data_IF_613574469110
#
_entry.id   IF_613574469110
#
_cell.length_a   1.000
_cell.length_b   1.000
_cell.length_c   1.000
_cell.angle_alpha   90.00
_cell.angle_beta   90.00
_cell.angle_gamma   90.00
#
_symmetry.space_group_name_H-M   'P 1'
#
loop_
_entity.id
_entity.type
_entity.pdbx_description
1 polymer ?
#
# COMPACT_ATOMS: atom_id res chain seq x y z
N UNK A 1 35.12 4.29 -0.21
CA UNK A 1 33.69 3.50 -0.57
C UNK A 1 33.05 4.59 -0.14
N UNK A 2 32.51 5.15 -1.47
CA UNK A 2 31.98 6.45 -0.83
C UNK A 2 30.76 6.59 -0.34
N UNK A 3 30.26 6.47 0.82
CA UNK A 3 29.19 6.61 1.56
C UNK A 3 28.05 7.25 0.92
N UNK A 4 27.18 7.36 -0.10
CA UNK A 4 26.26 7.77 -0.94
C UNK A 4 25.31 7.72 0.62
N UNK A 5 24.95 9.17 0.76
CA UNK A 5 23.43 9.40 1.50
C UNK A 5 22.36 9.23 1.06
N UNK A 6 21.69 7.97 1.20
CA UNK A 6 20.14 7.67 1.07
C UNK A 6 19.58 8.60 1.90
N UNK A 7 18.88 9.65 0.75
CA UNK A 7 17.91 10.55 1.26
C UNK A 7 16.67 9.58 1.15
N UNK A 8 15.91 9.96 2.48
CA UNK A 8 14.48 9.17 2.26
C UNK A 8 13.62 10.35 1.64
N UNK A 9 13.12 10.31 0.16
CA UNK A 9 12.61 11.08 -0.35
C UNK A 9 11.34 11.63 1.11
N UNK A 10 10.70 12.90 1.09
CA UNK A 10 9.47 12.80 2.09
C UNK A 10 8.33 12.42 1.58
N UNK A 11 7.62 11.74 1.67
CA UNK A 11 6.06 11.21 1.83
C UNK A 11 5.48 12.66 1.39
N UNK A 12 5.01 12.81 -0.06
CA UNK A 12 4.74 14.05 -0.85
C UNK A 12 2.94 13.32 -0.98
N UNK A 13 2.28 13.99 -0.21
CA UNK A 13 0.41 13.88 -0.39
C UNK A 13 0.33 14.18 -1.59
N UNK A 14 -0.40 13.64 -2.70
CA UNK A 14 -1.14 13.96 -4.01
C UNK A 14 -2.12 12.85 -4.36
N UNK A 15 -2.95 13.81 -5.75
CA UNK A 15 -3.79 13.49 -5.89
C UNK A 15 -3.75 13.53 -7.37
N UNK A 16 -4.46 12.21 -8.45
CA UNK A 16 -4.68 12.23 -9.45
C UNK A 16 -6.19 11.78 -9.46
N UNK A 17 -7.33 12.83 -10.10
CA UNK A 17 -8.40 12.96 -10.60
C UNK A 17 -8.79 12.25 -11.98
N UNK A 18 -10.01 11.76 -12.32
CA UNK A 18 -10.27 11.51 -13.37
C UNK A 18 -11.14 12.48 -14.37
N UNK A 19 -12.84 12.59 -13.61
CA UNK A 19 -13.88 13.57 -13.99
C UNK A 19 -14.70 13.65 -12.64
N UNK A 20 -15.81 14.03 -12.64
CA UNK A 20 -16.81 14.31 -11.84
C UNK A 20 -18.04 14.48 -12.67
N UNK A 21 -18.05 14.49 -14.38
CA UNK A 21 -19.01 14.38 -15.05
C UNK A 21 -19.47 13.21 -15.05
N UNK A 22 -20.68 12.98 -14.89
CA UNK A 22 -21.44 11.92 -14.71
C UNK A 22 -21.78 11.47 -16.65
N UNK A 23 -22.35 10.56 -17.06
CA UNK A 23 -23.31 10.15 -18.45
C UNK A 23 -24.17 8.76 -18.11
N UNK A 24 -23.44 8.13 -16.94
CA UNK A 24 -23.93 6.85 -16.99
C UNK A 24 -23.89 6.18 -15.37
N UNK A 25 -24.56 4.96 -15.26
CA UNK A 25 -24.18 4.80 -13.73
C UNK A 25 -24.54 3.04 -13.49
N UNK A 26 -23.76 2.57 -12.57
CA UNK A 26 -24.03 0.84 -12.26
C UNK A 26 -24.04 0.98 -10.52
N UNK A 27 -24.08 -0.36 -10.01
CA UNK A 27 -22.96 -1.14 -8.62
C UNK A 27 -21.49 -0.02 -8.70
N UNK A 28 -20.93 -0.57 -9.79
CA UNK A 28 -19.30 0.00 -9.54
C UNK A 28 -18.70 0.36 -10.76
N UNK A 29 -17.32 -0.15 -10.85
CA UNK A 29 -16.49 0.33 -12.39
C UNK A 29 -15.34 -0.77 -11.56
N UNK A 30 -14.53 -1.24 -12.34
CA UNK A 30 -13.39 -2.01 -12.60
C UNK A 30 -12.46 -1.17 -13.29
N UNK A 31 -11.05 -0.96 -13.02
CA UNK A 31 -10.25 -0.57 -13.45
C UNK A 31 -9.08 -0.55 -13.17
N UNK A 32 -7.91 0.07 -13.97
CA UNK A 32 -6.09 -0.37 -13.67
C UNK A 32 -6.35 0.97 -13.04
N UNK A 33 -4.90 0.65 -12.24
CA UNK A 33 -3.76 1.83 -12.02
C UNK A 33 -2.61 1.54 -12.63
N UNK A 34 -1.69 2.06 -13.13
CA UNK A 34 -0.46 1.79 -13.88
C UNK A 34 0.82 2.77 -12.87
N UNK A 35 1.28 1.99 -12.21
CA UNK A 35 2.46 2.76 -11.48
C UNK A 35 3.70 3.45 -12.48
N UNK A 36 3.83 4.84 -12.81
CA UNK A 36 4.69 5.18 -12.87
C UNK A 36 6.30 5.38 -12.09
N UNK A 37 5.69 5.67 -10.75
CA UNK A 37 6.85 5.58 -9.72
C UNK A 37 6.09 4.71 -8.66
N UNK A 38 6.73 4.65 -7.95
CA UNK A 38 6.36 4.11 -6.65
C UNK A 38 5.67 4.81 -5.69
N UNK A 39 4.04 4.28 -5.75
CA UNK A 39 2.56 5.69 -4.99
C UNK A 39 2.03 3.87 -4.37
N UNK A 40 1.47 4.79 -2.92
CA UNK A 40 0.97 4.12 -2.05
C UNK A 40 -0.68 4.95 -1.59
N UNK A 41 -1.49 4.23 -2.42
CA UNK A 41 -3.12 4.46 -2.57
C UNK A 41 -3.74 4.03 -1.29
N UNK A 42 -3.90 6.07 -0.62
CA UNK A 42 -4.83 6.08 0.68
C UNK A 42 -5.99 6.44 0.93
N UNK A 43 -6.57 6.86 0.13
CA UNK A 43 -8.13 7.14 0.40
C UNK A 43 -8.65 7.44 -1.42
N UNK A 44 -10.09 7.31 -1.93
CA UNK A 44 -10.74 7.61 -2.87
C UNK A 44 -11.88 8.72 -2.80
N UNK A 45 -12.06 9.47 -3.56
CA UNK A 45 -13.20 10.06 -3.76
C UNK A 45 -14.05 9.53 -4.71
N UNK A 46 -15.16 9.55 -4.46
CA UNK A 46 -16.15 8.62 -5.28
C UNK A 46 -17.58 9.70 -6.40
N UNK A 47 -17.95 9.14 -7.14
CA UNK A 47 -18.92 9.78 -7.77
C UNK A 47 -20.34 8.84 -7.74
N UNK A 48 -21.40 9.18 -6.05
CA UNK A 48 -22.29 9.03 -6.05
C UNK A 48 -23.43 9.82 -6.27
N UNK A 49 -24.60 9.07 -6.41
CA UNK A 49 -26.25 9.41 -6.28
C UNK A 49 -26.48 9.98 -4.86
N UNK A 50 -27.20 10.84 -4.94
CA UNK A 50 -27.81 11.58 -4.02
C UNK A 50 -28.19 10.29 -2.46
N UNK A 51 -27.67 10.34 -1.07
CA UNK A 51 -27.77 9.32 -0.11
C UNK A 51 -27.00 8.50 0.40
N UNK A 52 -27.08 7.91 1.16
CA UNK A 52 -26.42 7.05 2.13
C UNK A 52 -26.14 5.89 1.16
N UNK A 53 -24.43 5.81 1.19
CA UNK A 53 -24.36 4.15 0.44
C UNK A 53 -22.83 3.90 1.35
N UNK A 54 -23.18 2.46 1.11
CA UNK A 54 -21.86 1.39 1.55
C UNK A 54 -21.10 1.34 0.30
N UNK A 55 -19.94 1.36 0.21
CA UNK A 55 -19.04 1.56 -0.44
C UNK A 55 -18.18 0.69 -0.33
N UNK A 56 -17.28 -0.25 -1.20
CA UNK A 56 -16.47 -1.36 -0.97
C UNK A 56 -15.62 -1.75 -2.20
N UNK A 57 -13.88 -1.20 -1.73
CA UNK A 57 -12.71 -1.07 -2.47
C UNK A 57 -12.10 -2.34 -2.29
N UNK A 58 -11.82 -3.20 -4.24
CA UNK A 58 -11.43 -4.33 -3.47
C UNK A 58 -9.96 -4.22 -4.97
N UNK A 59 -9.28 -5.09 -4.51
CA UNK A 59 -7.89 -5.02 -5.84
C UNK A 59 -7.90 -6.54 -6.25
N UNK A 60 -6.97 -6.93 -7.15
CA UNK A 60 -6.28 -7.94 -7.22
C UNK A 60 -5.61 -8.74 -6.85
N UNK A 61 -6.13 -9.63 -6.46
CA UNK A 61 -5.36 -10.27 -5.07
C UNK A 61 -4.02 -10.82 -5.35
N UNK A 62 -3.21 -10.95 -7.21
CA UNK A 62 -2.23 -11.73 -7.42
C UNK A 62 -1.30 -10.31 -7.74
N UNK A 63 -2.31 -9.21 -7.03
CA UNK A 63 -1.85 -7.90 -8.04
C UNK A 63 -2.07 -8.20 -9.86
N UNK A 64 -1.47 -7.20 -10.84
CA UNK A 64 -2.24 -7.02 -12.12
C UNK A 64 -3.28 -6.58 -12.71
N UNK A 65 -3.48 -6.29 -13.66
CA UNK A 65 -4.89 -5.61 -14.42
C UNK A 65 -6.24 -6.61 -13.74
N UNK A 66 -7.30 -6.18 -13.63
CA UNK A 66 -8.79 -5.90 -13.52
C UNK A 66 -9.19 -7.21 -14.58
N UNK A 67 -8.52 -7.18 -16.16
CA UNK A 67 -9.03 -8.00 -17.64
C UNK A 67 -9.13 -9.13 -16.94
N UNK A 68 -9.29 -9.76 -17.04
CA UNK A 68 -9.66 -11.53 -17.11
C UNK A 68 -10.65 -12.19 -15.91
N UNK A 69 -10.88 -11.06 -14.97
CA UNK A 69 -11.26 -11.05 -13.18
C UNK A 69 -12.24 -10.99 -13.36
N UNK A 70 -13.28 -10.04 -14.17
CA UNK A 70 -14.56 -9.53 -14.32
C UNK A 70 -15.60 -9.86 -12.89
N UNK A 71 -15.63 -11.11 -13.70
CA UNK A 71 -16.75 -11.99 -12.99
C UNK A 71 -16.02 -13.11 -11.78
N UNK A 72 -14.86 -13.35 -11.71
CA UNK A 72 -14.27 -14.07 -10.89
C UNK A 72 -14.10 -13.49 -9.39
N UNK A 73 -14.87 -13.63 -8.42
CA UNK A 73 -14.79 -13.03 -7.24
C UNK A 73 -13.64 -13.89 -6.17
N UNK A 74 -13.09 -14.57 -6.36
CA UNK A 74 -11.61 -15.48 -6.20
C UNK A 74 -10.09 -14.67 -6.54
N UNK A 75 -10.58 -13.94 -7.55
CA UNK A 75 -9.16 -13.33 -8.53
C UNK A 75 -9.19 -11.49 -7.44
N UNK A 76 -10.32 -11.25 -6.15
CA UNK A 76 -10.20 -10.17 -5.72
C UNK A 76 -10.04 -10.44 -3.92
N UNK A 77 -9.62 -9.38 -3.47
CA UNK A 77 -8.97 -8.88 -1.82
C UNK A 77 -9.83 -7.32 -1.59
N UNK A 78 -10.63 -7.89 -0.79
CA UNK A 78 -11.58 -7.01 -0.19
C UNK A 78 -10.52 -5.87 0.98
N UNK A 79 -10.34 -4.74 0.40
CA UNK A 79 -9.36 -3.38 1.41
C UNK A 79 -10.18 -2.61 2.45
N UNK A 80 -11.01 -2.62 1.91
CA UNK A 80 -12.17 -1.71 3.12
C UNK A 80 -12.73 -1.51 2.32
N UNK A 81 -14.84 -1.07 3.36
CA UNK A 81 -15.54 -0.57 3.33
C UNK A 81 -15.95 0.49 3.83
N UNK A 82 -16.58 1.36 3.57
CA UNK A 82 -16.74 2.43 3.70
C UNK A 82 -18.31 3.26 3.93
N UNK A 83 -18.82 3.67 5.07
CA UNK A 83 -20.25 4.25 4.76
C UNK A 83 -20.17 5.77 5.02
N UNK A 84 -20.73 6.19 3.63
CA UNK A 84 -20.94 7.73 3.56
C UNK A 84 -22.12 8.07 3.08
N UNK A 85 -22.48 9.41 3.57
CA UNK A 85 -23.31 10.19 2.77
C UNK A 85 -23.00 10.89 1.65
N UNK A 86 -23.37 10.64 0.26
CA UNK A 86 -23.16 11.32 -0.69
C UNK A 86 -22.84 13.15 -0.80
N UNK A 87 -22.31 13.41 -1.33
CA UNK A 87 -22.43 14.90 -1.62
C UNK A 87 -22.95 15.06 -2.86
N UNK A 88 -23.88 14.58 -3.52
CA UNK A 88 -24.47 14.47 -4.41
C UNK A 88 -23.87 14.28 -5.81
N UNK A 89 -24.87 13.93 -7.15
CA UNK A 89 -23.91 13.57 -8.34
C UNK A 89 -23.08 14.53 -8.36
N UNK A 90 -22.21 14.56 -9.50
CA UNK A 90 -21.02 14.92 -9.85
C UNK A 90 -20.37 15.75 -9.43
N UNK A 91 -20.72 15.49 -7.88
CA UNK A 91 -19.38 16.21 -7.21
C UNK A 91 -18.55 15.01 -6.19
N UNK A 92 -17.39 14.85 -5.58
CA UNK A 92 -16.88 14.39 -4.71
C UNK A 92 -17.04 14.07 -3.61
N UNK A 93 -17.17 12.64 -3.39
CA UNK A 93 -17.85 11.89 -2.15
C UNK A 93 -16.52 11.21 -1.45
N UNK A 94 -15.74 11.93 -0.52
CA UNK A 94 -14.81 11.16 0.06
C UNK A 94 -15.00 10.07 1.37
N UNK A 95 -14.23 8.91 0.65
CA UNK A 95 -14.02 7.85 1.74
C UNK A 95 -14.20 7.79 2.83
N UNK A 96 -13.38 8.73 2.90
CA UNK A 96 -12.40 8.74 4.09
C UNK A 96 -11.68 7.43 4.85
N UNK A 97 -10.89 6.71 3.88
CA UNK A 97 -10.31 5.53 4.25
C UNK A 97 -8.69 5.53 4.50
N UNK A 98 -8.51 4.50 5.04
CA UNK A 98 -6.39 4.51 4.83
C UNK A 98 -6.28 3.27 4.27
N UNK A 99 -6.25 3.20 3.37
CA UNK A 99 -5.93 1.69 2.49
C UNK A 99 -4.44 1.51 2.55
N UNK A 100 -3.24 2.36 2.10
CA UNK A 100 -2.01 1.80 2.44
C UNK A 100 -1.47 1.05 1.53
N UNK A 101 -2.10 0.80 0.45
CA UNK A 101 -2.30 -0.20 -0.71
C UNK A 101 -1.34 0.35 -1.88
N UNK A 102 -0.11 0.12 -1.67
CA UNK A 102 0.79 0.13 -2.76
C UNK A 102 1.34 -0.34 -4.21
N UNK A 103 1.55 0.51 -4.88
CA UNK A 103 1.64 0.13 -6.27
C UNK A 103 2.99 0.47 -7.07
N UNK A 104 3.98 -0.41 -6.74
CA UNK A 104 5.37 -0.06 -7.65
C UNK A 104 5.30 0.49 -9.07
N UNK A 105 6.41 1.35 -9.33
CA UNK A 105 6.97 1.57 -10.54
C UNK A 105 7.13 0.75 -11.70
N UNK A 106 5.93 0.80 -12.49
CA UNK A 106 5.89 -0.08 -13.91
C UNK A 106 4.96 -1.36 -13.93
N UNK A 107 4.38 -1.53 -12.70
CA UNK A 107 3.14 -2.56 -12.02
C UNK A 107 2.08 -1.75 -12.57
N UNK A 108 1.07 -2.65 -12.93
CA UNK A 108 -0.60 -2.50 -12.71
C UNK A 108 -1.19 -3.16 -11.75
N UNK A 109 -2.24 -2.48 -11.16
CA UNK A 109 -3.07 -3.47 -10.63
C UNK A 109 -4.50 -2.72 -10.68
N UNK A 110 -5.46 -3.89 -10.68
CA UNK A 110 -6.93 -3.65 -10.95
C UNK A 110 -7.51 -3.14 -9.73
N UNK A 111 -8.47 -2.56 -9.35
CA UNK A 111 -9.14 -2.08 -8.78
C UNK A 111 -10.73 -2.05 -9.18
N UNK A 112 -11.81 -2.79 -8.16
CA UNK A 112 -12.89 -2.70 -8.09
C UNK A 112 -13.60 -1.91 -6.96
N UNK A 113 -14.21 -0.63 -7.22
CA UNK A 113 -14.95 0.16 -6.50
C UNK A 113 -16.67 -0.10 -6.57
N UNK A 114 -17.14 -0.44 -5.77
CA UNK A 114 -18.85 -0.71 -6.35
C UNK A 114 -19.87 -0.54 -4.82
N UNK A 115 -20.59 0.19 -4.26
CA UNK A 115 -21.70 0.36 -3.90
C UNK A 115 -22.19 -0.88 -3.90
N UNK A 116 -22.76 -1.40 -2.24
CA UNK A 116 -23.11 -3.02 -2.26
C UNK A 116 -24.88 -3.45 -2.50
N UNK A 117 -25.02 -2.18 -2.61
CA UNK A 117 -26.67 -2.41 -3.38
C UNK A 117 -26.90 -1.07 -4.54
N UNK A 118 -27.94 -1.58 -4.79
CA UNK A 118 -28.49 -0.55 -6.20
C UNK A 118 -27.04 -0.18 -7.14
N UNK A 119 -27.80 0.90 -7.89
CA UNK A 119 -27.02 1.25 -9.30
C UNK A 119 -26.32 2.98 -8.80
N UNK A 120 -25.91 3.21 -7.50
CA UNK A 120 -25.31 4.53 -6.93
C UNK A 120 -23.69 4.62 -7.47
N UNK A 121 -23.67 4.48 -8.24
CA UNK A 121 -21.78 4.98 -8.82
C UNK A 121 -22.39 5.26 -10.33
N UNK A 122 -21.99 6.79 -10.09
CA UNK A 122 -22.01 7.09 -11.01
C UNK A 122 -20.53 7.33 -12.36
N UNK A 123 -20.53 7.18 -13.47
CA UNK A 123 -19.46 6.99 -14.24
C UNK A 123 -19.81 7.72 -15.90
N UNK A 124 -18.67 7.78 -16.35
CA UNK A 124 -18.85 7.85 -18.20
C UNK A 124 -18.16 6.77 -18.98
N UNK A 125 -19.18 6.62 -19.97
CA UNK A 125 -18.91 5.80 -21.16
C UNK A 125 -17.03 6.65 -21.60
N UNK A 126 -16.77 5.20 -21.97
CA UNK A 126 -14.91 5.67 -22.32
C UNK A 126 -15.31 5.49 -23.80
N UNK A 127 -13.94 5.43 -23.98
CA UNK A 127 -13.19 4.98 -25.77
C UNK A 127 -12.87 3.42 -26.17
N UNK A 128 -12.12 3.19 -24.99
CA UNK A 128 -10.89 2.40 -25.42
C UNK A 128 -10.80 1.38 -24.29
N UNK A 129 -11.25 0.50 -23.39
CA UNK A 129 -10.84 -0.27 -22.10
C UNK A 129 -9.82 -0.50 -22.25
N UNK A 130 -8.39 0.09 -21.18
CA UNK A 130 -7.36 0.27 -21.00
C UNK A 130 -6.25 0.99 -21.77
N UNK A 131 -7.07 2.40 -22.50
CA UNK A 131 -6.30 3.56 -22.74
C UNK A 131 -6.63 4.49 -21.65
N UNK A 132 -5.32 5.05 -21.71
CA UNK A 132 -4.96 6.18 -20.44
C UNK A 132 -6.25 7.16 -20.61
N UNK A 133 -6.60 7.22 -19.38
CA UNK A 133 -7.40 8.62 -19.28
C UNK A 133 -7.00 9.52 -18.63
N UNK A 134 -6.18 8.98 -17.24
CA UNK A 134 -5.80 10.27 -16.62
C UNK A 134 -4.33 9.86 -16.11
N UNK A 135 -3.25 11.12 -15.84
CA UNK A 135 -2.08 10.67 -15.99
C UNK A 135 -1.36 11.63 -15.08
N UNK A 136 -0.70 11.45 -13.89
CA UNK A 136 0.72 12.47 -13.86
C UNK A 136 1.43 11.57 -13.86
N UNK A 137 3.39 12.48 -12.97
CA UNK A 137 4.27 12.13 -13.28
C UNK A 137 4.65 10.56 -12.65
N UNK A 138 3.96 10.25 -11.50
CA UNK A 138 3.63 8.98 -10.33
C UNK A 138 2.29 7.58 -11.19
N UNK A 139 1.55 8.49 -11.65
CA UNK A 139 0.92 7.09 -12.11
C UNK A 139 -0.03 7.40 -12.95
N UNK A 140 -0.75 6.57 -13.96
CA UNK A 140 -2.32 6.57 -14.65
C UNK A 140 -2.96 5.62 -14.38
N UNK A 141 -4.24 6.15 -14.54
CA UNK A 141 -6.11 5.65 -14.84
C UNK A 141 -5.91 5.18 -15.59
N UNK A 142 -6.51 3.95 -16.01
CA UNK A 142 -6.66 3.82 -17.39
C UNK A 142 -8.34 3.15 -17.17
N UNK A 143 -9.23 3.48 -18.70
CA UNK A 143 -10.55 3.20 -18.86
C UNK A 143 -10.86 1.70 -18.28
N UNK A 144 -11.86 1.38 -17.55
CA UNK A 144 -11.89 0.36 -17.52
C UNK A 144 -13.48 -0.21 -17.82
N UNK A 145 -14.02 -0.87 -16.73
CA UNK A 145 -15.65 -1.50 -16.76
C UNK A 145 -16.26 -0.69 -15.95
N UNK A 146 -17.73 -0.75 -16.35
CA UNK A 146 -18.82 -0.50 -14.96
C UNK A 146 -19.67 -2.05 -15.07
N UNK A 147 -19.84 -2.09 -13.26
CA UNK A 147 -20.45 -3.41 -13.29
C UNK A 147 -21.75 -3.02 -12.31
N UNK A 148 -22.31 -4.35 -12.24
CA UNK A 148 -23.34 -4.59 -11.87
C UNK A 148 -22.83 -5.77 -10.36
N UNK A 149 -23.42 -5.41 -9.06
CA UNK A 149 -22.90 -5.92 -7.55
C UNK A 149 -23.30 -7.34 -7.79
N UNK A 150 -22.57 -8.07 -7.07
CA UNK A 150 -21.05 -7.90 -6.67
C UNK A 150 -19.80 -8.21 -7.77
N UNK A 151 -20.36 -9.11 -8.70
CA UNK A 151 -19.46 -10.14 -9.83
C UNK A 151 -20.17 -10.03 -11.33
N UNK A 152 -21.20 -9.41 -11.30
CA UNK A 152 -22.65 -9.78 -12.56
C UNK A 152 -22.27 -9.28 -13.86
N UNK A 153 -22.94 -8.44 -14.12
CA UNK A 153 -22.85 -7.77 -15.50
C UNK A 153 -21.57 -6.80 -15.87
N UNK A 154 -21.12 -7.05 -16.98
CA UNK A 154 -19.80 -6.25 -17.30
C UNK A 154 -20.43 -5.05 -18.02
N UNK A 155 -20.20 -3.43 -18.31
CA UNK A 155 -20.59 -2.83 -19.68
C UNK A 155 -19.22 -2.14 -19.90
N UNK A 156 -18.44 -2.35 -20.80
CA UNK A 156 -17.24 -1.66 -21.29
C UNK A 156 -17.36 -0.63 -23.09
N UNK A 157 -16.54 0.17 -22.83
CA UNK A 157 -15.50 0.84 -22.43
C UNK A 157 -16.06 1.69 -21.44
N UNK A 158 -15.73 1.99 -19.89
CA UNK A 158 -16.01 3.00 -18.82
C UNK A 158 -15.06 3.73 -18.26
N UNK A 159 -14.90 4.73 -18.01
CA UNK A 159 -14.75 5.85 -17.14
C UNK A 159 -14.85 5.62 -15.72
N UNK A 160 -13.95 5.54 -14.47
CA UNK A 160 -14.33 5.26 -13.32
C UNK A 160 -14.47 6.95 -13.24
N UNK A 161 -15.13 7.67 -12.77
CA UNK A 161 -15.24 9.33 -11.80
C UNK A 161 -15.11 9.05 -10.78
N UNK A 162 -13.86 9.52 -10.29
CA UNK A 162 -13.22 9.53 -9.27
C UNK A 162 -11.56 10.28 -8.89
N UNK A 163 -11.28 10.01 -8.01
CA UNK A 163 -10.08 10.84 -7.55
C UNK A 163 -9.57 9.78 -6.37
N UNK A 164 -8.03 9.59 -6.71
CA UNK A 164 -7.27 8.85 -5.93
C UNK A 164 -6.43 9.53 -5.06
N UNK A 165 -6.49 9.23 -4.02
CA UNK A 165 -5.40 10.25 -2.81
C UNK A 165 -4.04 9.03 -2.64
N UNK A 166 -2.87 9.73 -3.44
CA UNK A 166 -2.00 8.76 -3.00
C UNK A 166 -0.55 9.31 -2.49
N UNK A 167 0.50 9.07 -2.12
CA UNK A 167 1.60 9.52 -1.59
C UNK A 167 2.59 8.78 -2.33
N UNK A 168 3.35 9.53 -2.81
CA UNK A 168 4.77 9.35 -3.27
C UNK A 168 6.04 9.01 -2.38
N UNK A 169 6.74 8.10 -3.05
CA UNK A 169 7.52 7.78 -1.47
C UNK A 169 8.20 6.46 -1.76
N UNK A 170 9.66 5.37 -1.31
CA UNK A 170 9.17 4.51 -0.91
C UNK A 170 8.11 3.64 -0.24
N UNK A 171 7.10 2.37 -0.41
CA UNK A 171 6.14 2.35 -0.14
C UNK A 171 6.37 2.13 1.40
N UNK A 172 5.48 2.66 2.28
CA UNK A 172 5.23 3.00 3.85
C UNK A 172 5.12 1.57 3.87
N UNK A 173 6.21 0.38 4.07
CA UNK A 173 5.30 -0.92 5.04
C UNK A 173 5.32 -0.45 6.92
N UNK A 174 4.08 -1.10 6.61
CA UNK A 174 3.72 -1.62 8.00
C UNK A 174 4.81 -2.44 9.02
N UNK A 175 5.97 -1.84 9.76
CA UNK A 175 6.81 -2.42 10.64
C UNK A 175 5.97 -2.72 11.63
N UNK A 176 4.93 -3.72 12.67
CA UNK A 176 4.36 -3.74 14.13
C UNK A 176 5.44 -4.28 14.57
N UNK A 177 5.93 -3.61 16.11
CA UNK A 177 6.31 -4.52 17.03
C UNK A 177 5.50 -4.30 18.14
N UNK A 178 5.27 -5.65 19.34
CA UNK A 178 4.49 -5.32 20.08
C UNK A 178 5.31 -6.58 21.46
N UNK A 179 4.85 -6.06 22.60
CA UNK A 179 5.41 -6.96 23.47
C UNK A 179 4.78 -6.91 25.06
N UNK A 180 4.35 -7.74 26.09
CA UNK A 180 3.94 -7.57 27.10
C UNK A 180 5.01 -7.00 27.99
N UNK A 181 6.03 -6.70 27.90
CA UNK A 181 6.89 -5.93 28.36
C UNK A 181 8.30 -7.30 29.63
N UNK A 182 7.84 -8.54 29.26
CA UNK A 182 8.34 -9.07 30.01
C UNK A 182 9.82 -9.90 29.03
N UNK A 183 10.16 -8.86 27.99
CA UNK A 183 11.41 -9.23 27.56
C UNK A 183 10.83 -10.38 26.04
N UNK A 184 9.37 -10.68 25.82
CA UNK A 184 8.73 -11.10 24.40
C UNK A 184 8.60 -10.43 23.46
N UNK A 185 8.67 -10.79 22.34
CA UNK A 185 8.61 -9.91 20.88
C UNK A 185 7.67 -10.59 20.23
N UNK A 186 7.03 -9.68 19.25
CA UNK A 186 6.34 -9.98 18.44
C UNK A 186 6.75 -9.33 17.16
N UNK A 187 7.38 -9.37 15.76
CA UNK A 187 7.62 -8.41 14.86
C UNK A 187 6.68 -8.83 13.77
N UNK A 188 6.25 -7.83 13.17
CA UNK A 188 4.87 -8.24 12.01
C UNK A 188 5.59 -7.09 11.05
N UNK A 189 5.91 -7.56 9.50
CA UNK A 189 6.13 -6.76 8.70
C UNK A 189 5.44 -6.74 7.49
N UNK A 190 5.24 -5.82 6.49
CA UNK A 190 4.65 -6.29 5.01
C UNK A 190 5.29 -7.18 4.09
N UNK A 191 4.77 -7.98 3.50
CA UNK A 191 5.25 -9.00 3.10
C UNK A 191 5.69 -8.35 1.80
N UNK A 192 7.11 -9.43 1.35
CA UNK A 192 8.28 -8.99 0.57
C UNK A 192 7.10 -9.05 -0.83
N UNK A 193 7.50 -7.89 -1.93
CA UNK A 193 6.61 -7.17 -2.61
C UNK A 193 7.13 -8.22 -4.16
N UNK A 194 6.93 -8.31 -5.03
CA UNK A 194 7.62 -9.32 -6.23
C UNK A 194 8.97 -8.76 -6.28
N UNK A 195 10.13 -9.07 -6.76
CA UNK A 195 11.57 -8.90 -7.28
C UNK A 195 12.40 -8.43 -5.72
N UNK A 196 11.55 -8.48 -4.50
CA UNK A 196 12.54 -8.42 -3.24
C UNK A 196 13.74 -9.79 -3.45
N UNK A 197 14.74 -9.11 -3.55
CA UNK A 197 15.83 -10.27 -3.34
C UNK A 197 16.53 -10.41 -1.60
N UNK A 198 16.79 -9.25 -1.18
CA UNK A 198 16.98 -8.93 0.19
C UNK A 198 16.58 -8.07 1.06
N UNK A 199 16.75 -7.79 2.30
CA UNK A 199 16.13 -6.96 3.09
C UNK A 199 16.85 -7.07 4.43
N UNK A 200 16.69 -5.59 5.23
CA UNK A 200 17.14 -5.71 6.57
C UNK A 200 15.92 -5.11 7.45
N UNK A 201 16.04 -5.78 8.43
CA UNK A 201 15.47 -4.91 9.70
C UNK A 201 16.84 -4.17 10.48
N UNK A 202 16.87 -2.97 10.31
CA UNK A 202 17.70 -2.16 10.78
C UNK A 202 17.44 -1.70 12.10
N UNK A 203 18.08 -1.99 13.74
CA UNK A 203 17.91 -1.14 14.51
C UNK A 203 18.41 -0.54 15.11
N UNK A 204 17.85 0.73 16.04
CA UNK A 204 18.82 1.32 17.17
C UNK A 204 18.45 1.39 18.07
N UNK A 205 19.36 1.21 19.49
CA UNK A 205 19.19 1.75 21.02
C UNK A 205 19.05 3.25 21.33
N UNK A 206 19.67 4.15 20.57
CA UNK A 206 19.31 5.81 20.26
C UNK A 206 17.80 6.18 20.42
N UNK A 207 17.06 5.67 21.08
CA UNK A 207 15.26 6.11 21.11
C UNK A 207 15.45 7.23 21.72
N UNK A 208 16.57 8.35 21.86
CA UNK A 208 16.29 9.76 22.23
C UNK A 208 15.49 10.91 21.38
N UNK A 209 15.28 10.49 20.52
CA UNK A 209 14.58 11.53 19.24
C UNK A 209 13.56 11.51 19.13
N UNK A 210 12.89 11.91 18.81
CA UNK A 210 11.38 11.11 18.37
C UNK A 210 11.22 10.29 17.43
N UNK A 211 10.37 9.28 17.41
CA UNK A 211 10.03 8.53 16.56
C UNK A 211 10.05 8.82 14.90
N UNK A 212 10.87 8.59 13.99
CA UNK A 212 11.08 8.13 12.83
C UNK A 212 12.02 9.61 12.20
N UNK A 213 12.31 10.65 13.36
CA UNK A 213 12.99 11.49 13.10
C UNK A 213 13.97 11.62 12.58
N UNK A 214 15.17 10.38 12.88
CA UNK A 214 16.31 9.64 12.73
C UNK A 214 17.08 10.07 10.92
N UNK A 215 18.26 10.25 11.07
CA UNK A 215 18.99 10.93 9.90
C UNK A 215 19.27 9.24 9.19
N UNK A 216 19.35 8.06 9.34
CA UNK A 216 19.22 7.28 8.48
C UNK A 216 18.03 6.50 8.42
N UNK A 217 17.17 6.66 7.39
CA UNK A 217 15.79 5.90 7.48
C UNK A 217 15.01 6.16 8.36
N UNK A 218 15.50 7.33 9.35
CA UNK A 218 14.04 7.90 10.37
C UNK A 218 14.49 7.09 11.97
N UNK A 219 15.70 6.16 11.71
CA UNK A 219 16.58 6.10 12.86
C UNK A 219 17.73 7.25 13.20
N UNK A 220 18.18 7.34 14.14
CA UNK A 220 19.41 8.12 14.85
C UNK A 220 20.06 6.80 14.85
N UNK A 221 21.05 6.54 14.04
CA UNK A 221 22.50 5.42 13.80
C UNK A 221 22.99 4.88 15.03
N UNK A 222 23.04 4.08 15.31
CA UNK A 222 24.40 3.97 16.70
C UNK A 222 25.38 2.98 15.97
N UNK A 223 26.21 2.12 17.23
CA UNK A 223 27.05 0.83 16.98
C UNK A 223 25.90 -0.18 16.46
N UNK A 224 25.28 -0.32 16.80
CA UNK A 224 24.31 -1.84 16.63
C UNK A 224 23.73 -1.41 15.27
N UNK A 225 23.14 -0.13 14.58
CA UNK A 225 22.49 -0.18 13.13
C UNK A 225 23.75 -0.35 12.57
N UNK A 226 25.08 0.15 12.43
CA UNK A 226 25.78 0.08 11.41
C UNK A 226 26.76 -1.55 11.65
N UNK A 227 26.23 -2.31 12.88
CA UNK A 227 27.10 -3.49 12.99
C UNK A 227 26.30 -4.57 11.92
N UNK A 228 24.36 -4.25 11.92
CA UNK A 228 23.34 -4.84 10.84
C UNK A 228 24.12 -4.97 9.67
N UNK A 229 24.49 -3.76 8.58
CA UNK A 229 25.29 -4.02 7.43
C UNK A 229 26.26 -5.31 7.59
N UNK A 230 26.89 -5.66 8.52
CA UNK A 230 28.05 -6.50 8.17
C UNK A 230 27.55 -7.94 8.20
N UNK A 231 26.34 -8.10 8.89
CA UNK A 231 26.04 -9.47 8.81
C UNK A 231 25.47 -10.07 6.92
N UNK A 232 25.87 -11.86 6.92
CA UNK A 232 25.85 -12.06 5.71
C UNK A 232 24.05 -12.29 5.60
N UNK A 233 23.80 -12.12 4.26
CA UNK A 233 22.71 -12.54 3.69
C UNK A 233 22.24 -13.84 4.20
N UNK A 234 20.99 -14.14 4.59
CA UNK A 234 20.77 -15.54 4.99
C UNK A 234 18.72 -15.88 5.03
N UNK A 235 18.64 -16.87 4.25
CA UNK A 235 17.10 -17.01 4.77
C UNK A 235 16.50 -17.19 6.32
N UNK A 236 16.10 -16.48 7.36
CA UNK A 236 15.33 -16.49 8.59
C UNK A 236 16.40 -15.73 9.34
N UNK A 237 17.20 -15.18 8.95
CA UNK A 237 17.86 -13.69 9.52
C UNK A 237 17.30 -12.62 9.23
N UNK A 238 16.77 -11.96 10.40
CA UNK A 238 15.71 -10.77 10.42
C UNK A 238 16.56 -9.57 10.47
N UNK A 239 17.96 -9.37 10.56
CA UNK A 239 18.69 -8.33 10.56
C UNK A 239 19.20 -7.82 9.38
N UNK A 240 19.73 -9.11 8.36
CA UNK A 240 19.87 -9.35 6.83
C UNK A 240 19.19 -10.53 6.20
N UNK A 241 17.92 -10.63 5.43
CA UNK A 241 17.24 -11.68 5.32
C UNK A 241 17.61 -12.11 3.55
N UNK A 242 16.90 -13.26 3.30
CA UNK A 242 16.82 -13.46 2.11
C UNK A 242 15.44 -13.80 1.91
N UNK A 243 14.73 -12.85 1.42
CA UNK A 243 13.56 -13.63 0.73
C UNK A 243 12.81 -15.07 0.74
N UNK A 244 11.88 -15.49 1.78
CA UNK A 244 11.31 -16.68 2.34
C UNK A 244 9.73 -16.55 2.59
N UNK A 245 8.92 -17.79 1.97
CA UNK A 245 7.37 -17.72 1.99
C UNK A 245 6.86 -18.01 3.33
N UNK A 246 8.57 -18.58 4.53
CA UNK A 246 8.03 -19.10 5.68
C UNK A 246 9.06 -18.58 6.61
N UNK A 247 9.04 -17.30 6.30
CA UNK A 247 10.02 -16.47 7.16
C UNK A 247 9.71 -15.25 7.27
N UNK A 248 9.78 -14.47 8.29
CA UNK A 248 10.02 -12.83 8.22
C UNK A 248 10.76 -12.17 6.97
N UNK A 249 9.81 -11.29 6.56
CA UNK A 249 8.55 -10.40 7.08
C UNK A 249 6.70 -11.48 6.39
N UNK A 250 7.36 -12.49 5.74
CA UNK A 250 5.85 -13.19 5.16
C UNK A 250 5.52 -13.81 6.08
N UNK A 251 6.32 -13.90 7.44
CA UNK A 251 5.57 -14.57 8.61
C UNK A 251 6.33 -14.06 9.64
N UNK A 252 5.00 -13.76 11.06
CA UNK A 252 5.65 -13.06 12.10
C UNK A 252 6.91 -13.65 12.79
N UNK A 253 7.69 -12.77 13.26
CA UNK A 253 8.72 -13.06 14.15
C UNK A 253 8.34 -12.92 15.33
N UNK A 254 8.73 -14.07 16.20
CA UNK A 254 8.03 -14.28 17.72
C UNK A 254 9.58 -14.90 18.42
N UNK A 255 9.72 -13.80 19.23
CA UNK A 255 10.46 -14.46 20.50
C UNK A 255 10.06 -14.40 21.71
N UNK A 256 10.18 -15.71 22.53
CA UNK A 256 9.20 -15.80 23.85
C UNK A 256 9.48 -15.08 24.89
N UNK A 257 8.69 -14.56 25.74
CA UNK A 257 9.37 -14.10 27.41
C UNK A 257 10.90 -14.40 27.68
N UNK A 258 11.54 -13.44 28.40
CA UNK A 258 12.60 -13.79 28.39
C UNK A 258 13.77 -13.26 27.53
N UNK A 259 12.83 -13.42 26.32
CA UNK A 259 14.29 -13.68 25.06
C UNK A 259 14.91 -12.42 25.13
N UNK A 260 14.18 -11.01 25.45
CA UNK A 260 15.63 -9.60 25.22
C UNK A 260 15.53 -8.92 26.97
N UNK A 261 16.60 -8.49 27.27
CA UNK A 261 16.58 -8.07 28.32
C UNK A 261 15.50 -6.77 28.48
N UNK A 262 15.10 -6.55 30.03
CA UNK A 262 13.92 -5.80 30.11
C UNK A 262 14.76 -3.97 30.47
N UNK A 263 13.85 -3.15 30.20
CA UNK A 263 14.32 -1.93 30.16
C UNK A 263 15.22 -0.81 29.32
N UNK A 264 14.98 -2.06 28.06
CA UNK A 264 15.71 -1.30 26.87
C UNK A 264 14.67 -0.85 26.08
N UNK A 265 14.63 -0.07 24.89
CA UNK A 265 14.06 0.62 24.10
C UNK A 265 14.95 0.28 22.39
N UNK A 266 14.05 0.30 21.66
CA UNK A 266 14.89 0.24 20.09
C UNK A 266 14.23 0.80 19.27
N UNK A 267 14.29 1.45 18.25
CA UNK A 267 13.78 1.59 17.32
C UNK A 267 14.27 0.84 16.28
N UNK A 268 12.85 0.35 15.35
CA UNK A 268 13.43 -0.84 14.27
C UNK A 268 12.65 -0.10 12.53
N UNK A 269 13.10 -0.54 12.17
CA UNK A 269 12.84 -0.15 10.16
C UNK A 269 13.52 -1.59 9.32
N UNK A 270 12.37 -1.68 8.50
CA UNK A 270 12.53 -3.33 7.45
C UNK A 270 12.65 -2.34 6.61
N UNK A 271 13.71 -2.76 5.48
CA UNK A 271 14.16 -2.68 4.27
C UNK A 271 14.16 -3.61 3.42
N UNK A 272 13.52 -3.38 2.42
CA UNK A 272 13.17 -4.68 1.36
C UNK A 272 13.81 -3.62 0.25
N UNK A 273 14.73 -4.43 -0.55
CA UNK A 273 15.46 -4.18 -1.62
C UNK A 273 15.61 -5.12 -2.66
N UNK A 274 15.62 -4.70 -4.13
CA UNK A 274 16.08 -5.26 -5.10
C UNK A 274 17.37 -5.72 -5.40
N UNK A 275 18.09 -6.99 -6.20
CA UNK A 275 19.44 -7.40 -6.22
C UNK A 275 20.37 -6.34 -7.04
N UNK A 276 20.04 -4.83 -7.39
CA UNK A 276 20.50 -4.24 -8.17
C UNK A 276 21.03 -2.67 -7.35
N UNK A 277 20.68 -2.97 -5.93
CA UNK A 277 20.57 -2.01 -4.69
C UNK A 277 19.57 -1.02 -4.91
N UNK A 278 18.82 -1.57 -5.28
CA UNK A 278 17.07 -0.76 -5.46
C UNK A 278 16.62 -0.77 -4.53
N UNK A 279 15.89 0.09 -3.39
CA UNK A 279 15.44 -0.24 -2.19
C UNK A 279 13.81 -0.42 -2.93
N UNK A 280 12.88 -0.81 -2.50
CA UNK A 280 11.67 -1.24 -2.41
C UNK A 280 10.42 -0.87 -1.87
N UNK A 281 11.41 -1.03 -0.93
CA UNK A 281 10.01 -0.86 0.50
C UNK A 281 11.11 -0.04 1.65
N UNK A 282 10.38 0.86 2.28
CA UNK A 282 11.31 1.38 3.62
C UNK A 282 9.64 1.52 4.70
N UNK A 283 9.93 0.61 5.87
CA UNK A 283 8.59 0.60 6.76
C UNK A 283 8.64 2.21 7.91
N UNK A 284 7.71 2.05 8.51
CA UNK A 284 7.82 2.77 9.53
C UNK A 284 8.75 2.64 10.43
N UNK A 285 9.20 3.66 11.33
CA UNK A 285 10.00 3.40 12.36
C UNK A 285 8.47 2.47 13.86
N UNK A 286 9.32 1.67 13.96
CA UNK A 286 8.99 0.65 15.25
C UNK A 286 9.27 1.17 16.70
N UNK A 287 8.78 1.40 17.40
CA UNK A 287 9.51 1.89 18.27
C UNK A 287 9.12 0.94 19.65
N UNK A 288 10.32 -0.27 20.18
CA UNK A 288 9.85 -1.48 21.36
C UNK A 288 10.36 -0.85 22.50
N UNK A 289 9.75 -0.98 23.81
CA UNK A 289 10.40 -0.76 24.99
C UNK A 289 10.00 -2.06 26.08
N UNK A 290 10.53 -2.80 26.38
CA UNK A 290 10.78 -3.80 27.37
C UNK A 290 10.98 -3.22 28.59
#
# INVERSE_FOLDING_TARGET
MTLCALFVAPVDAQSLTTTFVSNNGQSGNMFDLVGLGDVTVNDLDVNLDSGPWSVEVYVTSSGGSFTGNETDPSAWTLLATATVSSAGMNNPTNLGLNLGHSVSAGQTQGFYVTVNSGAGMNYTNGTSQGAVYASDANMQILEGVGKSYPFGSTFTPRVWNGTIHYTTGPPVGQLVATTTGVGDLVLSGPSDPPGTTEGYVLLSNDTSGPIGAGPLVGLYPDSLTFSIFGFPAAVGNIFHYIPSPTQFPNVDFVLPPGSLPPGVSYDGVLVQMNGGAGTLVISNVARIAF
#
